data_IF_569594351287
#
_entry.id   IF_569594351287
#
_cell.length_a   1.000
_cell.length_b   1.000
_cell.length_c   1.000
_cell.angle_alpha   90.00
_cell.angle_beta   90.00
_cell.angle_gamma   90.00
#
_symmetry.space_group_name_H-M   'P 1'
#
loop_
_entity.id
_entity.type
_entity.pdbx_description
1 polymer ?
#
# COMPACT_ATOMS: atom_id res chain seq x y z
N UNK A 1 -29.02 20.61 -6.79
CA UNK A 1 -30.29 19.37 -7.15
C UNK A 1 -29.43 19.38 -8.77
N UNK A 2 -28.08 19.61 -9.24
CA UNK A 2 -27.95 18.56 -9.94
C UNK A 2 -26.78 18.12 -9.49
N UNK A 3 -26.49 17.24 -8.94
CA UNK A 3 -25.27 16.54 -8.73
C UNK A 3 -23.85 17.00 -9.35
N UNK A 4 -22.78 17.17 -8.88
CA UNK A 4 -21.81 17.88 -9.12
C UNK A 4 -21.06 16.46 -9.80
N UNK A 5 -21.47 15.17 -10.24
CA UNK A 5 -21.15 14.12 -10.56
C UNK A 5 -21.49 13.39 -9.24
N UNK A 6 -22.01 12.35 -9.57
CA UNK A 6 -21.53 10.85 -9.79
C UNK A 6 -20.13 10.67 -9.67
N UNK A 7 -19.26 11.13 -8.45
CA UNK A 7 -17.58 11.36 -8.35
C UNK A 7 -17.10 10.12 -8.63
N UNK A 8 -17.97 8.86 -8.80
CA UNK A 8 -17.39 7.36 -8.95
C UNK A 8 -17.46 7.13 -10.08
N UNK A 9 -18.61 7.66 -11.20
CA UNK A 9 -18.31 7.55 -12.51
C UNK A 9 -17.50 7.93 -13.46
N UNK A 10 -17.11 8.81 -12.77
CA UNK A 10 -15.56 9.80 -13.61
C UNK A 10 -14.05 9.53 -12.97
N UNK A 11 -14.39 8.99 -11.68
CA UNK A 11 -13.35 8.68 -11.04
C UNK A 11 -13.19 7.34 -11.87
N UNK A 12 -14.19 5.95 -12.02
CA UNK A 12 -14.05 4.87 -12.64
C UNK A 12 -13.42 5.53 -14.72
N UNK A 13 -13.74 6.39 -15.36
CA UNK A 13 -14.09 6.77 -16.44
C UNK A 13 -12.37 7.43 -16.39
N UNK A 14 -12.03 7.94 -15.48
CA UNK A 14 -10.67 8.70 -15.58
C UNK A 14 -9.36 7.56 -15.43
N UNK A 15 -9.85 6.68 -14.28
CA UNK A 15 -9.06 5.20 -14.24
C UNK A 15 -8.81 4.30 -15.63
N UNK A 16 -9.98 4.25 -15.84
CA UNK A 16 -9.47 3.66 -17.15
C UNK A 16 -8.70 4.40 -18.56
N UNK A 17 -8.81 5.76 -18.50
CA UNK A 17 -8.72 6.43 -19.57
C UNK A 17 -7.20 6.53 -19.73
N UNK A 18 -7.01 6.68 -18.22
CA UNK A 18 -4.85 7.14 -17.43
C UNK A 18 -4.39 5.41 -17.83
N UNK A 19 -5.43 4.06 -17.47
CA UNK A 19 -4.62 2.89 -17.52
C UNK A 19 -4.40 2.67 -19.11
N UNK A 20 -5.33 3.23 -20.08
CA UNK A 20 -5.15 2.81 -21.24
C UNK A 20 -3.71 3.94 -21.40
N UNK A 21 -3.66 4.90 -21.38
CA UNK A 21 -2.56 6.10 -21.69
C UNK A 21 -1.13 5.33 -21.41
N UNK A 22 -1.32 5.18 -19.34
CA UNK A 22 0.12 4.77 -18.96
C UNK A 22 0.70 2.91 -19.12
N UNK A 23 0.13 2.08 -20.13
CA UNK A 23 -0.27 0.95 -20.34
C UNK A 23 1.33 0.73 -20.80
N UNK A 24 2.10 1.38 -21.19
CA UNK A 24 3.73 1.28 -21.62
C UNK A 24 4.66 1.31 -20.54
N UNK A 25 3.90 1.79 -18.81
CA UNK A 25 4.66 2.24 -17.60
C UNK A 25 5.93 2.55 -17.95
N UNK A 26 6.20 3.71 -18.64
CA UNK A 26 7.68 4.67 -19.11
C UNK A 26 7.54 5.67 -17.73
N UNK A 27 8.90 5.55 -17.59
CA UNK A 27 10.00 5.97 -16.11
C UNK A 27 8.97 7.84 -16.64
N UNK A 28 9.08 8.66 -17.72
CA UNK A 28 8.62 10.08 -17.72
C UNK A 28 7.05 10.18 -17.28
N UNK A 29 6.48 9.01 -17.05
CA UNK A 29 5.04 9.17 -16.59
C UNK A 29 4.32 8.65 -15.18
N UNK A 30 5.70 8.65 -14.11
CA UNK A 30 5.82 8.21 -13.06
C UNK A 30 5.00 9.34 -12.00
N UNK A 31 5.22 10.56 -11.96
CA UNK A 31 4.21 11.30 -11.85
C UNK A 31 2.57 11.14 -12.16
N UNK A 32 2.67 10.72 -13.45
CA UNK A 32 0.75 10.20 -13.33
C UNK A 32 0.20 9.15 -13.00
N UNK A 33 1.19 8.00 -12.79
CA UNK A 33 1.22 6.98 -12.17
C UNK A 33 1.18 6.86 -10.84
N UNK A 34 1.56 7.63 -9.63
CA UNK A 34 1.20 8.22 -8.68
C UNK A 34 -0.11 8.82 -9.00
N UNK A 35 -0.68 9.65 -9.05
CA UNK A 35 -1.89 10.52 -9.18
C UNK A 35 -3.17 9.16 -9.39
N UNK A 36 -2.57 8.54 -10.55
CA UNK A 36 -3.72 7.49 -10.49
C UNK A 36 -3.46 6.61 -9.18
N UNK A 37 -3.11 6.07 -8.64
CA UNK A 37 -3.07 5.42 -7.68
C UNK A 37 -3.56 6.02 -6.57
N UNK A 38 -3.18 7.39 -6.31
CA UNK A 38 -3.36 8.17 -5.52
C UNK A 38 -5.31 8.57 -5.45
N UNK A 39 -5.78 8.96 -6.31
CA UNK A 39 -6.64 8.95 -6.65
C UNK A 39 -7.79 7.43 -6.74
N UNK A 40 -7.13 6.58 -6.75
CA UNK A 40 -7.96 4.99 -6.84
C UNK A 40 -7.95 4.53 -5.09
N UNK A 41 -6.70 5.33 -4.43
CA UNK A 41 -6.58 4.92 -2.55
C UNK A 41 -7.57 5.46 -2.13
N UNK A 42 -7.74 7.04 -2.66
CA UNK A 42 -8.72 7.87 -1.86
C UNK A 42 -9.97 7.01 -2.25
N UNK A 43 -10.50 6.86 -3.35
CA UNK A 43 -11.76 6.88 -3.72
C UNK A 43 -11.91 5.33 -3.91
N UNK A 44 -10.96 4.52 -4.47
CA UNK A 44 -11.74 3.37 -4.70
C UNK A 44 -10.39 2.44 -4.47
N UNK A 45 -10.28 2.04 -2.77
CA UNK A 45 -9.00 1.14 -2.61
C UNK A 45 -8.93 -0.19 -3.00
N UNK A 46 -9.82 -0.79 -3.72
CA UNK A 46 -10.17 -2.13 -4.38
C UNK A 46 -9.64 -2.36 -5.68
N UNK A 47 -9.79 -1.10 -6.15
CA UNK A 47 -9.37 -1.24 -7.67
C UNK A 47 -7.36 -0.80 -7.67
N UNK A 48 -7.11 0.01 -6.84
CA UNK A 48 -6.21 0.41 -6.33
C UNK A 48 -5.03 -0.99 -6.11
N UNK A 49 -5.74 -1.76 -4.96
CA UNK A 49 -5.36 -2.74 -4.72
C UNK A 49 -5.19 -3.68 -6.11
N UNK A 50 -6.03 -3.98 -6.72
CA UNK A 50 -6.13 -4.57 -7.86
C UNK A 50 -4.54 -3.94 -8.98
N UNK A 51 -4.66 -3.00 -8.96
CA UNK A 51 -3.49 -2.48 -9.98
C UNK A 51 -2.19 -2.60 -9.16
N UNK A 52 -2.03 -2.52 -7.91
CA UNK A 52 -0.82 -2.72 -7.02
C UNK A 52 -0.37 -3.88 -7.42
N UNK A 53 -1.68 -4.95 -6.91
CA UNK A 53 -1.71 -6.32 -6.78
C UNK A 53 -1.09 -7.11 -8.35
N UNK A 54 -1.56 -6.32 -9.41
CA UNK A 54 -1.22 -6.92 -10.54
C UNK A 54 0.49 -6.03 -11.06
N UNK A 55 0.72 -5.61 -10.25
CA UNK A 55 1.56 -4.91 -11.07
C UNK A 55 2.24 -4.07 -11.90
N UNK A 56 1.23 -3.21 -12.27
CA UNK A 56 0.74 -2.57 -13.95
C UNK A 56 1.36 -1.87 -13.79
N UNK A 57 2.29 -1.18 -12.93
CA UNK A 57 2.97 0.14 -12.74
C UNK A 57 4.19 0.32 -11.73
N UNK A 58 5.32 1.11 -11.84
CA UNK A 58 6.62 0.47 -11.46
C UNK A 58 7.30 1.74 -10.94
N UNK A 59 7.08 3.11 -11.83
CA UNK A 59 7.68 3.99 -11.59
C UNK A 59 7.16 5.43 -10.99
N UNK A 60 5.86 5.18 -9.55
CA UNK A 60 5.24 6.08 -8.98
C UNK A 60 6.21 6.06 -7.56
N UNK A 61 5.80 7.32 -6.90
CA UNK A 61 6.67 7.46 -5.84
C UNK A 61 6.03 6.38 -4.55
N UNK A 62 6.78 5.25 -4.28
CA UNK A 62 6.49 3.95 -3.55
C UNK A 62 6.24 4.53 -2.31
N UNK A 63 6.69 5.50 -1.46
CA UNK A 63 6.67 5.86 -0.02
C UNK A 63 5.58 6.22 0.30
N UNK A 64 4.77 7.71 -0.59
CA UNK A 64 3.75 7.99 -0.83
C UNK A 64 2.42 7.41 -1.16
N UNK A 65 2.74 6.26 -1.70
CA UNK A 65 1.64 5.67 -2.22
C UNK A 65 1.34 4.37 -0.59
N UNK A 66 2.83 4.05 -0.03
CA UNK A 66 2.47 2.86 1.13
C UNK A 66 1.55 4.09 2.09
N UNK A 67 2.23 5.09 2.15
CA UNK A 67 0.99 5.78 3.26
C UNK A 67 0.01 6.00 3.09
N UNK A 68 -0.93 5.91 1.60
CA UNK A 68 -1.97 5.66 0.99
C UNK A 68 -2.80 4.38 1.59
N UNK A 69 -1.60 3.36 1.05
CA UNK A 69 -2.27 1.92 1.30
C UNK A 69 -2.61 1.54 3.14
N UNK A 70 -1.92 2.29 4.05
CA UNK A 70 -2.03 2.24 4.99
C UNK A 70 -3.30 3.21 5.68
N UNK A 71 -3.58 4.04 5.02
CA UNK A 71 -4.52 4.98 5.60
C UNK A 71 -6.23 4.37 4.87
N UNK A 72 -6.50 3.96 3.51
CA UNK A 72 -6.82 2.60 3.17
C UNK A 72 -7.61 1.87 3.49
N UNK A 73 -6.58 1.32 4.62
CA UNK A 73 -6.47 -0.20 5.38
C UNK A 73 -6.08 -1.10 4.40
N UNK A 74 -5.47 -0.85 3.29
CA UNK A 74 -4.48 -2.19 2.60
C UNK A 74 -3.35 -2.17 3.33
N UNK A 75 -3.13 -2.66 4.50
CA UNK A 75 -1.38 -2.97 5.35
C UNK A 75 -0.46 -3.84 4.65
N UNK A 76 -1.27 -4.68 3.87
CA UNK A 76 -0.71 -5.56 3.11
C UNK A 76 0.10 -5.05 2.22
N UNK A 77 -0.51 -4.39 1.37
CA UNK A 77 0.49 -3.48 0.00
C UNK A 77 1.50 -2.27 0.81
N UNK A 78 0.47 -1.81 1.99
CA UNK A 78 1.76 -0.95 2.43
C UNK A 78 2.97 -1.37 2.23
N UNK A 79 3.23 -2.42 3.06
CA UNK A 79 3.86 -2.87 3.84
C UNK A 79 5.35 -3.45 2.37
N UNK A 80 4.31 -3.93 1.45
CA UNK A 80 5.26 -4.24 0.12
C UNK A 80 6.07 -3.15 -0.35
N UNK A 81 5.72 -1.41 0.17
CA UNK A 81 5.77 -0.73 -0.57
C UNK A 81 6.98 -0.12 0.00
N UNK A 82 6.80 -0.16 1.53
CA UNK A 82 7.97 0.76 2.80
C UNK A 82 8.99 -0.09 2.09
N UNK A 83 10.39 0.71 2.49
CA UNK A 83 11.57 0.67 2.25
C UNK A 83 12.25 1.17 2.94
N UNK A 84 11.84 1.81 4.28
CA UNK A 84 11.79 2.51 5.73
C UNK A 84 11.59 1.44 7.22
N UNK A 85 12.87 0.47 7.00
CA UNK A 85 12.35 -0.23 8.99
C UNK A 85 11.31 0.33 9.47
N UNK A 86 11.61 1.54 10.02
CA UNK A 86 10.76 2.48 10.98
C UNK A 86 9.06 2.53 10.32
N UNK A 87 8.67 2.56 9.27
CA UNK A 87 7.53 2.86 8.53
C UNK A 87 7.05 0.97 8.50
N UNK A 88 7.72 0.45 8.56
CA UNK A 88 8.15 -1.16 8.73
C UNK A 88 7.33 -1.37 9.68
N UNK A 89 8.53 -1.53 10.85
CA UNK A 89 7.92 -1.48 12.17
C UNK A 89 7.07 -1.06 12.58
N UNK A 90 6.43 0.01 12.53
CA UNK A 90 5.35 0.74 12.39
C UNK A 90 4.12 -0.07 12.19
N UNK A 91 4.14 -0.27 11.15
CA UNK A 91 3.52 -1.12 9.95
C UNK A 91 2.48 -2.24 10.87
N UNK A 92 4.35 -2.97 10.86
CA UNK A 92 3.97 -4.78 11.09
C UNK A 92 3.08 -4.75 12.96
N UNK A 93 3.21 -3.84 13.53
CA UNK A 93 2.64 -3.75 14.66
C UNK A 93 0.98 -3.81 14.79
N UNK A 94 0.84 -3.82 13.64
CA UNK A 94 -0.60 -4.17 13.13
C UNK A 94 -1.29 -5.38 13.05
N UNK A 95 -0.44 -6.25 13.27
CA UNK A 95 -0.78 -7.62 12.73
C UNK A 95 -2.14 -8.45 12.82
N UNK A 96 -2.47 -8.21 13.75
CA UNK A 96 -3.82 -8.71 14.21
C UNK A 96 -4.97 -8.39 12.82
N UNK A 97 -4.62 -7.53 11.71
CA UNK A 97 -5.26 -7.15 10.27
C UNK A 97 -4.42 -8.37 9.09
N UNK A 98 -3.37 -8.83 9.65
CA UNK A 98 -2.49 -9.47 8.74
C UNK A 98 -2.30 -11.24 8.27
N UNK A 99 -2.43 -11.77 6.97
CA UNK A 99 -2.13 -13.06 7.53
C UNK A 99 -1.22 -13.59 7.38
N UNK A 100 -0.96 -14.56 9.08
CA UNK A 100 0.31 -14.96 9.51
C UNK A 100 1.10 -15.38 8.48
N UNK A 101 0.42 -16.03 7.37
CA UNK A 101 1.52 -17.19 6.20
C UNK A 101 1.96 -15.89 5.68
N UNK A 102 1.32 -15.32 4.98
CA UNK A 102 1.94 -13.93 4.47
C UNK A 102 2.83 -13.32 5.05
N UNK A 103 2.94 -12.84 6.90
CA UNK A 103 4.03 -12.29 7.17
C UNK A 103 5.51 -13.26 7.58
N UNK A 104 5.21 -14.81 7.51
CA UNK A 104 6.22 -15.52 7.11
C UNK A 104 6.86 -15.29 6.20
N UNK A 105 6.71 -14.91 5.00
CA UNK A 105 6.87 -15.17 3.72
C UNK A 105 7.30 -13.54 3.48
N UNK A 106 7.05 -12.55 4.11
CA UNK A 106 7.46 -11.12 3.98
C UNK A 106 8.72 -10.53 4.86
N UNK A 107 8.58 -11.50 6.46
CA UNK A 107 10.03 -11.24 7.13
C UNK A 107 11.29 -12.40 6.10
N UNK A 108 10.71 -13.43 5.89
CA UNK A 108 11.98 -14.28 4.66
C UNK A 108 12.45 -13.54 3.94
N UNK A 109 12.05 -12.11 2.97
CA UNK A 109 11.93 -11.04 1.86
C UNK A 109 13.18 -10.09 2.65
N UNK A 110 13.18 -9.88 3.73
CA UNK A 110 14.20 -9.21 4.66
C UNK A 110 15.07 -9.64 4.96
N UNK A 111 16.54 -8.53 5.31
CA UNK A 111 17.61 -9.27 6.50
C UNK A 111 17.04 -9.82 7.25
N UNK A 112 18.30 -10.78 7.74
CA UNK A 112 17.93 -11.55 9.35
C UNK A 112 18.04 -10.66 10.57
N UNK A 113 18.70 -9.60 10.06
CA UNK A 113 18.71 -8.58 11.46
C UNK A 113 17.36 -7.55 11.13
N UNK A 114 16.77 -6.85 9.99
CA UNK A 114 16.03 -5.77 9.63
C UNK A 114 14.67 -7.19 10.59
N UNK A 115 14.43 -8.33 10.26
CA UNK A 115 13.54 -9.65 10.33
C UNK A 115 13.71 -9.64 12.22
N UNK A 116 14.74 -9.62 12.81
CA UNK A 116 14.70 -10.04 14.52
C UNK A 116 14.02 -8.35 14.94
N UNK A 117 14.27 -7.30 14.26
CA UNK A 117 14.29 -6.04 15.05
C UNK A 117 12.86 -5.99 14.68
N UNK A 118 12.10 -5.97 13.68
CA UNK A 118 10.70 -6.47 13.25
C UNK A 118 9.99 -6.88 14.28
N UNK A 119 10.20 -8.24 14.32
CA UNK A 119 9.65 -9.01 15.52
C UNK A 119 10.12 -9.35 16.80
N UNK A 120 11.05 -8.01 17.42
CA UNK A 120 11.23 -7.55 18.78
C UNK A 120 10.31 -6.78 18.95
N UNK A 121 10.17 -6.02 18.04
CA UNK A 121 9.22 -4.96 18.14
C UNK A 121 7.83 -5.17 18.35
N UNK A 122 7.14 -6.36 17.67
CA UNK A 122 5.96 -6.82 17.79
C UNK A 122 5.61 -7.58 19.28
N UNK A 123 7.07 -8.19 19.19
CA UNK A 123 6.73 -8.90 21.13
C UNK A 123 6.83 -8.19 22.12
N UNK A 124 7.41 -6.67 21.87
CA UNK A 124 7.81 -5.86 23.00
C UNK A 124 5.87 -5.18 23.25
N UNK A 125 5.40 -5.09 22.38
CA UNK A 125 3.46 -4.41 22.28
C UNK A 125 2.95 -5.28 22.83
N UNK A 126 3.10 -6.91 22.50
CA UNK A 126 2.39 -7.82 23.02
C UNK A 126 2.35 -8.34 24.77
N UNK A 127 3.96 -8.11 24.82
CA UNK A 127 4.05 -8.20 26.64
C UNK A 127 3.74 -6.64 27.13
N UNK A 128 3.70 -6.02 26.54
CA UNK A 128 3.42 -4.40 27.24
C UNK A 128 1.52 -4.48 27.41
N UNK A 129 0.61 -5.19 26.77
CA UNK A 129 -0.70 -5.49 26.76
C UNK A 129 -1.19 -6.49 28.30
N UNK A 130 -0.47 -7.64 28.51
CA UNK A 130 -0.48 -8.21 29.44
C UNK A 130 -0.68 -7.52 30.75
N UNK A 131 0.01 -6.42 31.25
CA UNK A 131 0.38 -5.70 32.48
C UNK A 131 -1.02 -4.81 32.68
N UNK A 132 -1.86 -4.41 32.08
CA UNK A 132 -2.76 -3.38 32.25
C UNK A 132 -4.53 -4.69 32.55
#
# INVERSE_FOLDING_TARGET
MVDVFTEYNLIQQCTSFLLDALKNNRPSEGPLQTRLLEMNLMHAPQVADAILGNQMFTHYDRAHIAQLCEKAGLLQRALEHYTDLYDIKRAVVHTHLLNPEWLVNFFGSLSVEDSLECLRAMYRLTSGRTCR
#
